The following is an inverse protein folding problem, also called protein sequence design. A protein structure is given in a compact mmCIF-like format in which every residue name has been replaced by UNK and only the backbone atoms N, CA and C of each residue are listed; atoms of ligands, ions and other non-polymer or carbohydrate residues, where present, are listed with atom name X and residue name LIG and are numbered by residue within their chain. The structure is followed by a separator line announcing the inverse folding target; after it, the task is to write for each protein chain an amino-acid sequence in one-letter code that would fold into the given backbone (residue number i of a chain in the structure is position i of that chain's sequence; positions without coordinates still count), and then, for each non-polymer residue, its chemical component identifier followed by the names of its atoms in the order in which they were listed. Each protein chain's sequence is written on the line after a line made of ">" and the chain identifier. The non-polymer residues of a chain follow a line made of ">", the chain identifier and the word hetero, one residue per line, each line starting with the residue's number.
data_IF_828147203740
#
_entry.id   IF_828147203740
#
_cell.length_a   1.000
_cell.length_b   1.000
_cell.length_c   1.000
_cell.angle_alpha   90.00
_cell.angle_beta   90.00
_cell.angle_gamma   90.00
#
_symmetry.space_group_name_H-M   'P 1'
#
loop_
_entity.id
_entity.type
_entity.pdbx_description
1 polymer ?
#
# COMPACT_ATOMS: atom_id res chain seq x y z
N UNK A 1 12.10 -6.43 -13.81
CA UNK A 1 13.38 -5.70 -14.16
C UNK A 1 13.67 -5.37 -13.04
N UNK A 2 15.65 -5.49 -12.77
CA UNK A 2 16.32 -5.15 -12.40
C UNK A 2 17.09 -4.29 -12.68
N UNK A 3 17.58 -3.21 -11.71
CA UNK A 3 18.68 -1.99 -12.52
C UNK A 3 19.51 -2.10 -10.75
N UNK A 4 20.82 -2.78 -11.34
CA UNK A 4 21.52 -3.00 -10.72
C UNK A 4 22.83 -1.49 -10.62
N UNK A 5 22.50 -0.66 -11.49
CA UNK A 5 23.54 0.88 -11.98
C UNK A 5 22.68 1.64 -10.79
N UNK A 6 23.41 2.87 -10.39
CA UNK A 6 22.71 3.39 -9.47
C UNK A 6 21.35 4.65 -10.46
N UNK A 7 20.16 4.60 -9.39
CA UNK A 7 19.56 5.71 -9.95
C UNK A 7 18.80 6.44 -9.04
N UNK A 8 18.54 8.01 -9.34
CA UNK A 8 18.03 9.04 -8.80
C UNK A 8 16.82 8.98 -8.10
N UNK A 9 16.84 8.74 -6.57
CA UNK A 9 15.34 8.89 -6.28
C UNK A 9 14.36 9.86 -6.57
N UNK A 10 15.25 10.78 -6.81
CA UNK A 10 14.53 12.50 -7.65
C UNK A 10 14.09 12.17 -9.08
N UNK A 11 13.20 12.49 -9.39
CA UNK A 11 12.10 12.30 -10.70
C UNK A 11 13.13 11.33 -11.70
N UNK A 12 14.39 10.30 -11.60
CA UNK A 12 14.45 9.33 -12.81
C UNK A 12 14.07 8.05 -12.23
N UNK A 13 14.19 7.63 -11.50
CA UNK A 13 13.34 6.04 -10.91
C UNK A 13 11.78 6.32 -11.16
N UNK A 14 11.33 7.59 -11.21
CA UNK A 14 9.85 7.64 -11.55
C UNK A 14 9.70 8.37 -13.28
N UNK A 15 10.38 8.52 -13.74
CA UNK A 15 10.31 8.90 -14.74
C UNK A 15 10.56 7.28 -15.80
N UNK A 16 11.80 6.52 -15.22
CA UNK A 16 11.29 5.14 -15.51
C UNK A 16 10.35 4.30 -15.19
N UNK A 17 9.76 4.31 -13.81
CA UNK A 17 8.42 3.58 -14.04
C UNK A 17 6.97 4.04 -14.65
N UNK A 18 7.01 5.34 -15.13
CA UNK A 18 6.82 6.06 -16.14
C UNK A 18 6.20 5.57 -17.07
N UNK A 19 7.69 5.39 -17.91
CA UNK A 19 7.56 4.68 -19.13
C UNK A 19 7.89 3.12 -18.71
N UNK A 20 7.67 2.45 -18.10
CA UNK A 20 7.09 1.08 -18.23
C UNK A 20 5.85 1.10 -18.10
N UNK A 21 5.17 2.04 -17.25
CA UNK A 21 3.93 1.44 -17.25
C UNK A 21 3.04 1.80 -18.37
N UNK A 22 3.38 3.14 -19.10
CA UNK A 22 3.39 3.16 -20.32
C UNK A 22 3.05 1.81 -21.83
N UNK A 23 4.46 1.39 -21.33
CA UNK A 23 4.47 0.69 -22.55
C UNK A 23 4.36 -1.20 -22.12
N UNK A 24 3.16 -1.08 -20.98
CA UNK A 24 2.83 -2.59 -20.50
C UNK A 24 4.20 -3.35 -19.52
N UNK A 25 5.04 -2.64 -19.42
CA UNK A 25 6.36 -3.19 -19.02
C UNK A 25 6.52 -3.88 -17.61
N UNK A 26 7.40 -4.56 -17.51
CA UNK A 26 6.99 -5.17 -15.84
C UNK A 26 7.38 -4.14 -14.50
N UNK A 27 7.09 -4.80 -13.61
CA UNK A 27 7.99 -4.34 -11.73
C UNK A 27 9.22 -4.03 -12.32
N UNK A 28 9.72 -3.20 -11.40
CA UNK A 28 11.18 -2.79 -11.36
C UNK A 28 11.72 -2.11 -9.76
N UNK A 29 12.67 -3.01 -9.68
CA UNK A 29 13.74 -2.78 -8.90
C UNK A 29 14.64 -2.34 -8.91
N UNK A 30 14.89 -1.35 -8.05
CA UNK A 30 16.01 -0.52 -8.12
C UNK A 30 17.57 -0.90 -7.06
N UNK A 31 18.29 -1.60 -7.16
CA UNK A 31 18.93 -1.58 -6.30
C UNK A 31 19.62 -1.01 -5.77
N UNK A 32 20.23 0.52 -6.37
CA UNK A 32 21.00 1.29 -5.85
C UNK A 32 20.40 2.43 -5.94
N UNK A 33 19.48 2.92 -5.46
CA UNK A 33 18.60 3.98 -5.37
C UNK A 33 20.04 4.88 -4.93
N UNK A 34 20.04 6.38 -5.41
CA UNK A 34 20.37 7.29 -5.17
C UNK A 34 19.57 8.26 -4.40
N UNK A 35 20.68 8.88 -3.00
CA UNK A 35 19.50 9.81 -2.52
C UNK A 35 19.60 11.21 -2.70
N UNK A 36 19.00 11.95 -2.42
CA UNK A 36 19.21 13.50 -2.51
C UNK A 36 20.38 13.92 -2.38
N UNK A 37 20.92 13.74 -1.65
CA UNK A 37 22.63 14.09 -0.63
C UNK A 37 23.47 13.06 -1.45
N UNK A 38 23.39 12.33 -2.64
CA UNK A 38 24.48 11.73 -3.45
C UNK A 38 24.72 10.31 -2.96
N UNK A 39 24.05 9.82 -1.76
CA UNK A 39 24.40 8.76 -1.30
C UNK A 39 23.76 7.66 -1.80
N UNK A 40 24.47 6.26 -1.70
CA UNK A 40 23.64 5.33 -2.20
C UNK A 40 22.86 4.73 -1.22
N UNK A 41 21.60 4.16 -0.96
CA UNK A 41 20.55 3.23 -0.05
C UNK A 41 20.62 2.00 0.01
N UNK A 42 21.25 1.37 0.95
CA UNK A 42 21.35 0.25 1.18
C UNK A 42 19.97 -1.01 0.72
N UNK A 43 18.79 0.19 1.03
CA UNK A 43 17.42 -0.35 0.96
C UNK A 43 17.03 -0.07 -0.46
N UNK A 44 16.57 -1.14 -1.35
CA UNK A 44 16.40 -1.11 -2.66
C UNK A 44 14.99 -0.64 -2.47
N UNK A 45 15.05 0.17 -4.17
CA UNK A 45 13.29 0.79 -4.19
C UNK A 45 12.54 0.25 -5.44
N UNK A 46 11.50 -1.04 -5.23
CA UNK A 46 10.24 -0.96 -6.33
C UNK A 46 9.50 -0.37 -6.47
N UNK A 47 9.12 -0.54 -8.11
CA UNK A 47 8.12 0.85 -8.55
C UNK A 47 7.69 -0.10 -9.59
N UNK A 48 6.56 0.17 -9.96
CA UNK A 48 5.35 -0.22 -11.12
C UNK A 48 4.63 -1.48 -10.97
N UNK A 49 4.55 -1.88 -9.31
CA UNK A 49 4.36 -3.13 -8.71
C UNK A 49 3.20 -3.52 -9.60
N UNK A 50 1.93 -2.81 -9.40
CA UNK A 50 0.50 -2.86 -10.05
C UNK A 50 -0.20 -2.22 -10.88
N UNK A 51 1.12 -1.33 -12.31
CA UNK A 51 0.93 -1.47 -12.96
C UNK A 51 0.59 -2.37 -14.68
N UNK A 52 0.12 -3.40 -14.09
CA UNK A 52 -0.18 -4.37 -14.87
C UNK A 52 -1.62 -5.36 -14.19
N UNK A 53 -2.54 -5.50 -15.15
CA UNK A 53 -3.51 -6.54 -14.88
C UNK A 53 -3.08 -7.42 -14.34
N UNK A 54 -1.98 -8.42 -14.67
CA UNK A 54 -1.96 -9.80 -14.56
C UNK A 54 -1.06 -9.24 -12.68
N UNK A 55 -0.39 -8.39 -12.68
CA UNK A 55 0.14 -8.42 -11.47
C UNK A 55 -0.75 -7.88 -10.50
N UNK A 56 -1.85 -7.25 -10.33
CA UNK A 56 -2.64 -6.75 -10.02
C UNK A 56 -3.87 -7.99 -9.19
N UNK A 57 -4.44 -8.64 -10.71
CA UNK A 57 -4.90 -10.02 -10.45
C UNK A 57 -4.21 -11.09 -9.20
N UNK A 58 -2.75 -11.07 -9.31
CA UNK A 58 -1.90 -12.34 -8.51
C UNK A 58 -1.58 -11.70 -7.37
N UNK A 59 -2.02 -10.03 -6.89
CA UNK A 59 -1.57 -9.57 -5.44
C UNK A 59 -3.51 -9.70 -4.78
N UNK A 60 -4.17 -9.71 -5.78
CA UNK A 60 -5.39 -9.52 -5.35
C UNK A 60 -6.01 -11.43 -4.71
N UNK A 61 -4.96 -12.58 -5.28
CA UNK A 61 -5.43 -13.60 -5.25
C UNK A 61 -6.55 -13.97 -6.58
N UNK A 62 -6.72 -13.53 -7.51
CA UNK A 62 -8.12 -13.74 -9.05
C UNK A 62 -6.99 -13.82 -10.22
N UNK A 63 -8.14 -14.94 -10.72
CA UNK A 63 -7.86 -15.18 -11.89
C UNK A 63 -8.33 -14.32 -13.03
N UNK A 64 -9.43 -13.57 -12.57
CA UNK A 64 -10.00 -12.29 -13.22
C UNK A 64 -10.92 -11.08 -12.38
N UNK A 65 -11.11 -10.11 -13.15
CA UNK A 65 -11.43 -8.47 -12.99
C UNK A 65 -12.71 -9.22 -12.04
N UNK A 66 -13.83 -9.74 -12.65
CA UNK A 66 -15.04 -9.68 -11.98
C UNK A 66 -14.84 -10.90 -10.53
N UNK A 67 -14.06 -11.89 -10.59
CA UNK A 67 -14.01 -13.03 -9.67
C UNK A 67 -13.79 -12.17 -8.20
N UNK A 68 -13.10 -10.78 -7.73
CA UNK A 68 -13.23 -10.46 -7.02
C UNK A 68 -14.67 -9.54 -6.21
N UNK A 69 -15.03 -9.10 -7.64
CA UNK A 69 -16.39 -8.52 -7.00
C UNK A 69 -17.53 -9.62 -6.93
N UNK A 70 -17.63 -10.71 -7.71
CA UNK A 70 -18.44 -11.79 -7.57
C UNK A 70 -18.55 -12.67 -6.13
N UNK A 71 -16.80 -12.32 -5.47
CA UNK A 71 -17.02 -12.75 -3.94
C UNK A 71 -17.18 -11.84 -3.47
N UNK A 72 -17.05 -10.57 -3.38
CA UNK A 72 -17.57 -9.16 -2.44
C UNK A 72 -19.10 -9.65 -2.64
N UNK A 73 -19.93 -9.63 -3.31
CA UNK A 73 -21.42 -10.56 -4.02
C UNK A 73 -21.54 -10.93 -2.82
N UNK A 74 -21.23 -12.39 -3.04
CA UNK A 74 -21.61 -14.07 -2.83
C UNK A 74 -21.36 -13.81 -0.78
N UNK A 75 -20.23 -12.67 -0.58
CA UNK A 75 -20.73 -12.04 0.77
C UNK A 75 -21.67 -11.61 1.63
N UNK A 76 -21.65 -10.76 0.85
CA UNK A 76 -22.92 -9.50 1.27
C UNK A 76 -24.09 -9.99 0.99
N UNK A 77 -24.61 -11.23 -0.08
CA UNK A 77 -25.67 -11.51 -0.57
C UNK A 77 -25.85 -13.37 -0.67
N UNK A 78 -25.80 -13.96 0.54
CA UNK A 78 -25.07 -15.41 0.61
C UNK A 78 -26.43 -16.15 -0.20
N UNK A 79 -26.37 -16.94 -1.23
CA UNK A 79 -27.34 -17.48 -1.79
C UNK A 79 -27.63 -19.14 -0.54
N UNK A 80 -28.38 -18.42 0.34
CA UNK A 80 -28.99 -19.82 1.27
C UNK A 80 -29.08 -20.99 0.91
N UNK A 81 -30.29 -21.06 -0.38
CA UNK A 81 -30.96 -21.81 -0.71
C UNK A 81 -30.13 -22.79 -1.23
N UNK A 82 -28.99 -22.15 -2.52
CA UNK A 82 -27.84 -23.08 -2.68
C UNK A 82 -27.24 -23.77 -1.91
N UNK A 83 -26.48 -23.09 -0.78
CA UNK A 83 -26.60 -23.66 -0.11
C UNK A 83 -26.21 -24.88 1.23
N UNK A 84 -27.77 -24.32 1.49
CA UNK A 84 -28.57 -25.80 1.92
C UNK A 84 -28.85 -26.82 1.24
N UNK A 85 -28.78 -26.76 -0.68
CA UNK A 85 -29.06 -27.80 -1.29
C UNK A 85 -27.33 -28.57 -1.80
N UNK A 86 -26.08 -27.81 -1.55
CA UNK A 86 -24.85 -28.10 -1.98
C UNK A 86 -24.21 -27.53 -0.77
N UNK A 87 -23.74 -28.18 0.49
CA UNK A 87 -23.20 -27.04 1.65
C UNK A 87 -21.89 -27.04 1.32
N UNK A 88 -21.14 -27.72 0.20
CA UNK A 88 -19.85 -27.21 0.00
C UNK A 88 -19.31 -26.46 -1.32
N UNK A 89 -20.55 -26.18 -2.08
CA UNK A 89 -20.05 -24.57 -2.58
C UNK A 89 -20.22 -23.43 -1.46
N UNK A 90 -20.59 -23.53 -0.30
CA UNK A 90 -20.49 -22.32 0.85
C UNK A 90 -19.35 -22.83 1.53
N UNK A 91 -18.43 -23.65 1.36
CA UNK A 91 -16.97 -23.76 1.79
C UNK A 91 -15.60 -22.49 1.67
N UNK A 92 -15.86 -22.03 0.27
CA UNK A 92 -15.07 -21.02 0.26
C UNK A 92 -15.58 -19.64 0.92
N UNK A 93 -16.67 -19.39 0.96
CA UNK A 93 -17.50 -18.43 1.48
C UNK A 93 -17.10 -18.36 3.05
N UNK A 94 -17.45 -19.25 3.90
CA UNK A 94 -16.70 -19.57 4.98
C UNK A 94 -15.53 -19.51 5.16
N UNK A 95 -14.19 -20.23 4.76
CA UNK A 95 -13.13 -20.02 4.51
C UNK A 95 -12.70 -18.50 4.59
N UNK A 96 -13.22 -17.56 3.68
CA UNK A 96 -12.94 -15.96 3.34
C UNK A 96 -13.95 -15.47 4.84
N UNK A 97 -14.93 -15.53 5.00
CA UNK A 97 -15.44 -14.78 6.28
C UNK A 97 -14.50 -15.37 7.27
N UNK A 98 -13.90 -16.35 7.56
CA UNK A 98 -12.87 -16.63 8.21
C UNK A 98 -11.48 -16.22 8.35
N UNK A 99 -11.44 -15.67 7.26
CA UNK A 99 -9.52 -15.26 7.40
C UNK A 99 -10.18 -13.71 7.57
N UNK A 100 -11.30 -13.26 7.19
CA UNK A 100 -11.20 -11.95 7.39
C UNK A 100 -10.80 -11.23 8.51
N UNK A 101 -11.28 -11.48 9.44
CA UNK A 101 -10.73 -11.07 11.12
C UNK A 101 -9.13 -10.80 11.26
N UNK A 102 -8.50 -9.76 11.56
CA UNK A 102 -7.26 -9.52 12.08
C UNK A 102 -6.71 -10.35 12.64
N UNK A 103 -5.44 -10.85 12.36
CA UNK A 103 -4.75 -11.84 13.54
C UNK A 103 -4.04 -10.61 14.47
N UNK A 104 -4.11 -10.65 15.25
CA UNK A 104 -2.71 -10.04 16.18
C UNK A 104 -1.66 -11.10 16.24
N UNK A 105 -0.76 -10.84 15.82
CA UNK A 105 0.95 -11.07 16.62
C UNK A 105 1.40 -10.38 17.55
N UNK A 106 1.93 -11.37 18.52
CA UNK A 106 3.08 -10.12 19.64
C UNK A 106 4.62 -9.69 18.77
N UNK A 107 4.84 -10.14 17.68
CA UNK A 107 5.85 -9.69 17.22
C UNK A 107 5.83 -9.91 15.80
N UNK A 108 5.84 -9.08 14.93
CA UNK A 108 5.57 -9.17 13.54
C UNK A 108 7.64 -9.18 12.65
N UNK A 109 7.49 -9.47 11.61
CA UNK A 109 8.60 -9.92 11.04
C UNK A 109 9.51 -8.55 10.86
N UNK A 110 8.23 -7.32 10.70
CA UNK A 110 8.47 -5.77 10.21
C UNK A 110 9.47 -5.07 11.78
N UNK A 111 9.43 -5.80 12.78
CA UNK A 111 9.57 -4.96 14.26
C UNK A 111 11.45 -5.81 14.23
N UNK A 112 11.61 -6.69 13.59
CA UNK A 112 13.04 -7.62 14.18
C UNK A 112 14.06 -6.51 14.06
N UNK A 113 14.40 -5.27 13.28
CA UNK A 113 15.35 -4.39 12.86
C UNK A 113 14.57 -3.33 13.39
N UNK A 114 15.41 -2.54 14.04
CA UNK A 114 15.20 -1.23 14.48
C UNK A 114 16.49 -0.21 14.26
N UNK A 115 16.14 0.53 13.31
CA UNK A 115 17.10 1.56 12.94
C UNK A 115 16.83 3.45 13.74
N UNK A 116 17.52 4.05 13.83
CA UNK A 116 17.37 5.22 14.07
C UNK A 116 16.57 6.37 13.37
N UNK A 117 15.42 6.75 13.96
CA UNK A 117 14.44 7.55 13.58
C UNK A 117 15.10 8.66 12.14
N UNK A 118 15.38 8.12 10.60
CA UNK A 118 15.72 9.06 9.98
C UNK A 118 15.07 8.75 8.37
N UNK A 119 13.98 9.44 8.31
CA UNK A 119 12.98 9.06 6.77
C UNK A 119 13.63 9.48 5.43
N UNK A 120 15.02 10.33 6.13
CA UNK A 120 15.97 10.71 4.73
C UNK A 120 16.94 9.80 4.30
N UNK A 121 16.82 8.61 4.83
CA UNK A 121 17.82 7.34 4.70
C UNK A 121 16.62 6.57 4.29
N UNK A 122 15.51 6.35 4.02
CA UNK A 122 14.98 5.83 3.01
C UNK A 122 14.69 6.53 1.50
N UNK A 123 14.98 5.38 0.58
CA UNK A 123 14.72 5.81 -0.81
C UNK A 123 13.25 5.97 -1.47
N UNK A 124 12.65 6.85 -0.86
CA UNK A 124 11.53 7.52 -0.85
C UNK A 124 11.62 8.54 -2.21
N UNK A 125 10.95 8.41 -3.37
CA UNK A 125 10.92 9.19 -4.44
C UNK A 125 9.96 10.39 -4.08
N UNK A 126 10.95 11.48 -5.09
CA UNK A 126 9.88 12.85 -5.88
C UNK A 126 9.77 12.22 -7.31
N UNK A 127 8.52 11.66 -7.74
CA UNK A 127 8.34 11.22 -8.58
C UNK A 127 7.51 12.29 -9.90
N UNK A 128 7.40 13.51 -9.18
CA UNK A 128 7.06 14.54 -10.38
C UNK A 128 7.98 16.20 -9.95
N UNK A 129 8.14 16.54 -10.88
CA UNK A 129 8.78 17.83 -10.89
C UNK A 129 8.15 19.00 -10.46
N UNK A 130 6.75 19.00 -9.94
CA UNK A 130 5.64 19.95 -9.75
C UNK A 130 5.56 19.23 -7.55
N UNK A 131 5.79 18.22 -7.13
CA UNK A 131 5.59 17.59 -6.27
C UNK A 131 6.47 18.44 -5.36
N UNK A 132 5.86 18.71 -3.83
CA UNK A 132 6.31 19.35 -3.09
C UNK A 132 7.51 18.60 -2.45
N UNK A 133 8.26 17.61 -2.56
CA UNK A 133 9.18 16.48 -2.26
C UNK A 133 8.72 14.93 -2.25
N UNK A 134 9.64 14.35 -1.89
CA UNK A 134 9.50 12.78 -1.94
C UNK A 134 7.82 11.94 -0.98
N UNK A 135 7.49 11.73 -1.63
CA UNK A 135 6.02 10.93 -0.83
C UNK A 135 6.09 9.66 -0.79
N UNK A 136 5.85 9.03 0.15
CA UNK A 136 5.48 7.90 0.27
C UNK A 136 3.59 7.12 -0.56
N UNK A 137 4.28 6.79 -1.65
CA UNK A 137 2.53 6.09 -2.67
C UNK A 137 2.03 5.63 -2.28
N UNK A 138 2.26 4.55 -1.39
CA UNK A 138 1.51 3.34 -1.28
C UNK A 138 1.11 2.68 0.54
N UNK A 139 0.93 4.11 1.24
CA UNK A 139 1.26 3.73 2.53
C UNK A 139 0.03 3.06 3.21
N UNK A 140 -0.51 2.21 3.96
CA UNK A 140 -1.60 1.34 4.82
C UNK A 140 -1.24 2.45 6.20
N UNK A 141 -2.00 3.33 6.51
CA UNK A 141 -2.42 4.01 7.45
C UNK A 141 -3.48 3.46 8.27
N UNK A 142 -2.96 3.38 9.69
CA UNK A 142 -3.77 2.70 10.33
C UNK A 142 -3.94 3.47 11.41
N UNK A 143 -5.38 4.05 11.78
CA UNK A 143 -5.80 5.20 12.80
C UNK A 143 -6.14 4.09 13.64
N UNK A 144 -6.58 5.15 14.91
CA UNK A 144 -7.82 4.89 15.97
C UNK A 144 -8.45 6.08 16.61
N UNK A 145 -9.87 5.70 16.58
CA UNK A 145 -10.71 6.75 16.85
C UNK A 145 -10.17 6.86 18.44
N UNK A 146 -9.77 7.61 18.97
CA UNK A 146 -9.90 8.07 20.70
C UNK A 146 -11.08 8.02 20.99
N UNK A 147 -12.45 8.14 20.63
CA UNK A 147 -13.60 8.32 21.51
C UNK A 147 -14.05 7.08 21.69
N UNK A 148 -14.05 5.95 20.88
CA UNK A 148 -14.19 4.24 20.98
C UNK A 148 -13.53 3.66 20.62
N UNK A 149 -11.86 3.77 20.49
CA UNK A 149 -10.79 2.83 20.12
C UNK A 149 -11.11 1.95 18.86
N UNK A 150 -12.16 2.39 17.53
CA UNK A 150 -11.64 1.61 16.67
C UNK A 150 -11.30 1.77 15.84
N UNK A 151 -10.57 0.88 14.87
CA UNK A 151 -9.44 0.93 13.88
C UNK A 151 -10.13 1.18 12.50
N UNK A 152 -9.20 2.33 12.17
CA UNK A 152 -9.63 2.46 10.70
C UNK A 152 -8.37 2.03 10.03
N UNK A 153 -7.88 1.59 8.70
CA UNK A 153 -7.27 0.98 7.99
C UNK A 153 -7.50 1.87 6.26
N UNK A 154 -6.93 2.84 6.10
CA UNK A 154 -6.88 3.67 4.99
C UNK A 154 -5.45 3.97 3.75
N UNK A 155 -5.25 4.26 2.56
CA UNK A 155 -4.18 4.39 1.82
C UNK A 155 -4.28 5.51 1.92
N UNK A 156 -3.37 6.23 2.25
CA UNK A 156 -3.04 7.72 1.94
C UNK A 156 -1.34 8.47 1.73
N UNK A 157 -1.04 9.13 0.80
CA UNK A 157 -0.49 9.34 0.21
C UNK A 157 0.49 10.42 1.67
N UNK A 158 1.74 10.04 1.63
CA UNK A 158 2.28 10.91 3.43
C UNK A 158 3.66 11.83 2.02
N UNK A 159 3.51 12.97 2.48
CA UNK A 159 4.73 13.87 2.44
C UNK A 159 5.91 13.69 3.44
N UNK A 160 7.20 13.60 3.19
CA UNK A 160 8.58 13.41 4.25
C UNK A 160 8.59 14.53 3.63
N UNK A 161 8.40 15.70 5.05
CA UNK A 161 9.15 17.18 5.46
C UNK A 161 10.28 17.18 6.03
N UNK A 162 10.94 15.84 6.41
CA UNK A 162 12.42 16.22 7.38
C UNK A 162 12.48 14.57 7.59
N UNK A 163 13.88 14.48 8.25
CA UNK A 163 13.99 13.05 9.38
C UNK A 163 13.02 12.52 10.40
N UNK A 164 12.09 13.34 10.54
CA UNK A 164 11.16 12.88 11.74
C UNK A 164 9.71 13.44 11.24
N UNK A 165 9.66 14.32 10.61
CA UNK A 165 8.42 14.85 9.33
C UNK A 165 7.71 14.47 8.52
N UNK A 166 6.72 14.18 8.63
CA UNK A 166 5.79 13.49 7.70
C UNK A 166 4.03 13.97 7.68
N UNK A 167 3.93 14.60 6.30
CA UNK A 167 2.54 15.12 6.49
C UNK A 167 1.48 14.06 5.72
N UNK A 168 0.33 14.22 6.22
CA UNK A 168 -0.66 13.64 5.47
C UNK A 168 -1.54 14.07 5.25
N UNK A 169 -2.62 14.27 4.35
CA UNK A 169 -3.59 14.63 3.98
C UNK A 169 -4.45 14.09 3.95
N UNK A 170 -5.47 14.70 4.39
CA UNK A 170 -7.10 13.62 5.15
C UNK A 170 -8.03 14.05 4.03
N UNK A 171 -8.98 13.36 3.35
CA UNK A 171 -9.98 14.08 2.67
C UNK A 171 -11.35 13.79 3.60
N UNK A 172 -12.05 14.56 3.82
CA UNK A 172 -13.53 14.82 4.53
C UNK A 172 -14.44 14.18 4.57
N UNK A 173 -14.42 13.30 2.72
CA UNK A 173 -15.29 12.11 2.91
C UNK A 173 -14.99 10.75 3.81
N UNK A 174 -13.96 10.43 4.62
CA UNK A 174 -13.64 9.45 4.97
C UNK A 174 -14.20 9.99 6.73
N UNK A 175 -15.16 9.37 6.94
CA UNK A 175 -16.28 9.44 8.59
C UNK A 175 -15.13 9.16 9.43
N UNK A 176 -14.26 7.89 9.21
CA UNK A 176 -13.56 7.43 9.81
C UNK A 176 -12.01 6.95 10.30
N UNK A 177 -12.11 8.45 10.26
CA UNK A 177 -10.48 9.25 10.75
C UNK A 177 -11.06 10.65 11.40
N UNK A 178 -10.78 10.59 12.49
CA UNK A 178 -10.62 11.78 13.27
C UNK A 178 -9.76 12.99 12.53
N UNK A 179 -10.28 13.82 12.50
CA UNK A 179 -9.09 15.07 11.94
C UNK A 179 -8.50 15.57 13.36
N UNK A 180 -7.19 16.15 13.46
CA UNK A 180 -7.01 16.85 14.73
C UNK A 180 -7.59 18.42 15.06
N UNK A 181 -8.86 18.75 14.00
CA UNK A 181 -9.50 19.41 14.28
C UNK A 181 -10.86 19.20 15.33
N UNK A 182 -11.05 17.75 14.91
CA UNK A 182 -12.23 17.18 15.28
C UNK A 182 -12.21 16.72 17.46
N UNK A 183 -10.24 17.03 17.59
CA UNK A 183 -9.93 16.67 19.03
C UNK A 183 -10.23 17.63 19.89
N UNK A 184 -10.82 18.60 19.54
CA UNK A 184 -10.86 20.50 20.05
C UNK A 184 -12.41 20.81 20.53
N UNK A 185 -13.84 19.97 19.92
CA UNK A 185 -14.54 20.33 20.27
C UNK A 185 -15.34 19.35 21.38
#
# INVERSE_FOLDING_TARGET
>A
LRISRPVDVQFEAGAIADLLVKNDGPAVLFEKPRLPDGTISDIPLAMNLFGGQDRTLRALGASHETEIGDRMVAMMKPDIGLYMRKPWKGLPLVRDALAMPPRKKRKGNCQRIELPLDLTRLPIPTTWPKDGGPFVTLPLVVTKNPKNGEHNLGMYRAQVFGPKEIGLHWHCLLYTSPSPRDAHE
#
